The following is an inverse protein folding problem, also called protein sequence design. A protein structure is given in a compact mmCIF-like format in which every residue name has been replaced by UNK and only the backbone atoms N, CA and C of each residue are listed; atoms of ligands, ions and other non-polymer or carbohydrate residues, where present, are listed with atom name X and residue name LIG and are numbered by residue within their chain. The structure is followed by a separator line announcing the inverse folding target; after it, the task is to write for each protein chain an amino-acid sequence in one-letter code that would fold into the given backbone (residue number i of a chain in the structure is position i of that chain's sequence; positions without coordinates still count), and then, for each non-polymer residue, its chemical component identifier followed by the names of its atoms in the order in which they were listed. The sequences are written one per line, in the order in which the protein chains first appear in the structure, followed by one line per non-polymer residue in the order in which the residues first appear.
data_IF_740377632343
#
_entry.id   IF_740377632343
#
_cell.length_a   1.000
_cell.length_b   1.000
_cell.length_c   1.000
_cell.angle_alpha   90.00
_cell.angle_beta   90.00
_cell.angle_gamma   90.00
#
_symmetry.space_group_name_H-M   'P 1'
#
loop_
_entity.id
_entity.type
_entity.pdbx_description
1 polymer ?
#
# COMPACT_ATOMS: atom_id res chain seq x y z
N UNK A 1 -34.79 17.76 62.08
CA UNK A 1 -33.10 17.21 61.81
C UNK A 1 -33.70 16.72 60.21
N UNK A 2 -32.55 17.09 59.97
CA UNK A 2 -32.61 17.55 57.67
C UNK A 2 -33.07 16.32 57.17
N UNK A 3 -33.83 16.37 56.49
CA UNK A 3 -33.92 15.38 55.18
C UNK A 3 -32.76 15.52 54.13
N UNK A 4 -32.14 14.76 53.14
CA UNK A 4 -31.45 15.51 52.28
C UNK A 4 -32.10 15.10 50.91
N UNK A 5 -32.78 16.28 50.01
CA UNK A 5 -32.95 17.12 49.03
C UNK A 5 -32.16 15.84 47.73
N UNK A 6 -32.95 15.37 46.69
CA UNK A 6 -32.74 15.09 45.43
C UNK A 6 -31.95 13.52 45.67
N UNK A 7 -33.00 12.71 45.80
CA UNK A 7 -32.13 11.08 44.96
C UNK A 7 -33.26 11.30 43.70
N UNK A 8 -32.40 11.44 42.49
CA UNK A 8 -33.31 11.45 41.09
C UNK A 8 -33.30 10.19 41.14
N UNK A 9 -34.78 9.33 41.03
CA UNK A 9 -35.02 7.90 40.43
C UNK A 9 -34.36 8.14 38.84
N UNK A 10 -33.91 7.48 38.72
CA UNK A 10 -33.59 6.88 37.02
C UNK A 10 -34.62 5.88 36.86
N UNK A 11 -35.79 5.72 35.91
CA UNK A 11 -36.31 5.03 35.59
C UNK A 11 -35.63 3.61 35.00
N UNK A 12 -35.81 2.59 36.02
CA UNK A 12 -36.13 1.36 35.86
C UNK A 12 -35.57 0.66 34.31
N UNK A 13 -35.87 1.40 33.30
CA UNK A 13 -36.19 0.75 31.59
C UNK A 13 -35.29 0.80 31.26
N UNK A 14 -34.78 -0.25 30.39
CA UNK A 14 -33.44 0.18 29.75
C UNK A 14 -32.18 -0.13 29.69
N UNK A 15 -31.41 -0.45 30.67
CA UNK A 15 -30.03 -1.45 30.62
C UNK A 15 -30.04 -3.33 30.61
N UNK A 16 -31.10 -3.24 29.38
CA UNK A 16 -31.12 -4.58 28.66
C UNK A 16 -30.09 -4.73 27.76
N UNK A 17 -28.57 -5.07 27.74
CA UNK A 17 -27.82 -5.48 27.40
C UNK A 17 -27.96 -6.05 25.76
N UNK A 18 -28.38 -5.35 25.06
CA UNK A 18 -28.95 -6.57 23.32
C UNK A 18 -27.86 -7.49 23.76
N UNK A 19 -28.56 -8.55 23.49
CA UNK A 19 -27.58 -9.69 23.46
C UNK A 19 -26.53 -9.87 22.12
N UNK A 20 -25.36 -10.35 23.03
CA UNK A 20 -24.32 -10.10 21.79
C UNK A 20 -24.27 -11.15 21.13
N UNK A 21 -24.75 -10.72 19.44
CA UNK A 21 -25.12 -11.77 18.53
C UNK A 21 -23.46 -12.76 18.10
N UNK A 22 -23.72 -13.91 18.84
CA UNK A 22 -21.65 -14.57 18.42
C UNK A 22 -22.82 -14.97 16.89
N UNK A 23 -21.43 -14.48 15.78
CA UNK A 23 -21.52 -14.78 14.77
C UNK A 23 -21.70 -15.73 14.36
N UNK A 24 -21.65 -17.15 13.62
CA UNK A 24 -21.87 -18.23 13.56
C UNK A 24 -20.56 -18.59 12.73
N UNK A 25 -20.26 -19.60 13.68
CA UNK A 25 -18.40 -19.82 13.54
C UNK A 25 -18.22 -19.88 12.06
N UNK A 26 -19.12 -20.75 11.44
CA UNK A 26 -18.87 -20.75 9.91
C UNK A 26 -18.94 -19.56 9.49
N UNK A 27 -19.66 -18.63 9.44
CA UNK A 27 -19.60 -17.61 8.93
C UNK A 27 -18.00 -16.90 9.64
N UNK A 28 -17.51 -16.71 10.52
CA UNK A 28 -16.86 -16.04 11.38
C UNK A 28 -15.04 -17.19 10.73
N UNK A 29 -15.34 -18.55 10.17
CA UNK A 29 -14.57 -18.78 9.68
C UNK A 29 -14.21 -18.75 8.32
N UNK A 30 -15.52 -18.23 7.68
CA UNK A 30 -15.42 -17.89 5.90
C UNK A 30 -15.15 -16.19 6.64
N UNK A 31 -15.22 -15.55 7.63
CA UNK A 31 -15.06 -14.26 7.15
C UNK A 31 -13.61 -13.85 7.61
N UNK A 32 -13.08 -15.16 8.46
CA UNK A 32 -11.35 -15.48 8.82
C UNK A 32 -10.37 -15.71 7.68
N UNK A 33 -11.53 -16.82 7.19
CA UNK A 33 -10.91 -16.97 5.31
C UNK A 33 -11.20 -16.02 4.60
N UNK A 34 -12.00 -14.55 4.66
CA UNK A 34 -11.88 -13.67 3.63
C UNK A 34 -10.60 -13.28 3.87
N UNK A 35 -9.84 -14.44 2.55
CA UNK A 35 -8.04 -14.36 3.02
C UNK A 35 -7.48 -12.85 2.25
N UNK A 36 -6.90 -12.40 3.58
CA UNK A 36 -6.38 -10.97 3.47
C UNK A 36 -4.91 -10.99 2.56
N UNK A 37 -5.74 -11.19 1.28
CA UNK A 37 -4.29 -11.25 -0.01
C UNK A 37 -3.07 -10.19 0.64
N UNK A 38 -2.12 -11.02 0.83
CA UNK A 38 -1.40 -10.28 0.78
C UNK A 38 -0.35 -9.42 -0.25
N UNK A 39 -0.15 -8.11 0.26
CA UNK A 39 0.34 -7.56 -0.74
C UNK A 39 1.70 -6.42 -0.55
N UNK A 40 2.98 -6.61 -0.92
CA UNK A 40 4.05 -5.95 -0.89
C UNK A 40 3.82 -4.31 -1.19
N UNK A 41 4.20 -3.82 0.10
CA UNK A 41 3.76 -2.07 0.15
C UNK A 41 4.88 -1.68 0.46
N UNK A 42 5.88 -1.11 -0.55
CA UNK A 42 7.34 -0.60 -0.54
C UNK A 42 7.17 1.06 -0.90
N UNK A 43 7.88 1.44 -0.08
CA UNK A 43 8.27 2.48 0.57
C UNK A 43 9.28 3.15 1.45
N UNK A 44 9.63 4.48 1.21
CA UNK A 44 11.10 4.47 2.07
C UNK A 44 11.06 4.82 3.07
N UNK A 45 12.46 4.18 3.97
CA UNK A 45 12.37 4.09 5.26
C UNK A 45 11.14 4.88 6.17
N UNK A 46 10.47 4.70 7.24
CA UNK A 46 9.83 5.50 7.96
C UNK A 46 10.48 6.78 8.68
N UNK A 47 11.58 6.20 9.16
CA UNK A 47 12.76 7.82 9.25
C UNK A 47 13.05 8.83 8.36
N UNK A 48 12.73 8.50 7.37
CA UNK A 48 13.59 9.42 5.71
C UNK A 48 12.17 10.21 5.73
N UNK A 49 10.75 9.85 5.84
CA UNK A 49 9.67 10.38 6.03
C UNK A 49 9.62 11.66 6.66
N UNK A 50 8.48 12.41 5.58
CA UNK A 50 8.17 13.55 6.65
C UNK A 50 6.33 12.81 7.31
N UNK A 51 6.01 13.80 8.28
CA UNK A 51 4.50 13.63 8.90
C UNK A 51 3.23 13.11 7.33
N UNK A 52 3.32 14.21 6.62
CA UNK A 52 2.57 14.63 5.68
C UNK A 52 2.88 12.71 4.57
N UNK A 53 4.03 12.80 4.29
CA UNK A 53 4.23 11.32 3.81
C UNK A 53 3.37 10.04 4.47
N UNK A 54 4.07 9.67 5.58
CA UNK A 54 3.64 8.92 6.59
C UNK A 54 1.84 8.77 6.79
N UNK A 55 1.43 10.01 6.76
CA UNK A 55 0.03 10.36 6.72
C UNK A 55 -0.87 9.48 5.59
N UNK A 56 0.26 9.83 4.46
CA UNK A 56 -0.37 9.58 3.22
C UNK A 56 -0.29 7.19 3.04
N UNK A 57 0.78 7.05 3.56
CA UNK A 57 1.19 5.77 3.50
C UNK A 57 0.18 4.90 4.55
N UNK A 58 -0.49 5.31 5.41
CA UNK A 58 -1.03 5.39 6.65
C UNK A 58 -2.80 5.14 5.93
N UNK A 59 -2.94 5.99 5.14
CA UNK A 59 -4.18 6.11 4.49
C UNK A 59 -4.27 5.26 3.59
N UNK A 60 -2.90 4.68 2.71
CA UNK A 60 -3.20 3.99 1.89
C UNK A 60 -3.45 2.63 1.99
N UNK A 61 -2.68 2.20 3.41
CA UNK A 61 -2.74 1.35 3.62
C UNK A 61 -4.29 0.98 4.68
N UNK A 62 -5.01 1.87 4.61
CA UNK A 62 -6.12 1.72 4.71
C UNK A 62 -6.93 1.62 3.92
N UNK A 63 -6.97 2.45 2.50
CA UNK A 63 -7.64 1.68 1.20
C UNK A 63 -7.45 0.63 0.84
N UNK A 64 -6.53 0.11 1.30
CA UNK A 64 -6.20 -1.20 0.48
C UNK A 64 -6.55 -2.30 1.43
N UNK A 65 -6.32 -2.29 2.70
CA UNK A 65 -7.52 -2.96 3.64
C UNK A 65 -9.24 -2.93 3.33
N UNK A 66 -9.60 -1.92 3.16
CA UNK A 66 -11.48 -1.78 2.34
C UNK A 66 -11.45 -2.79 1.09
N UNK A 67 -10.41 -3.14 0.63
CA UNK A 67 -10.11 -3.60 -0.73
C UNK A 67 -10.16 -5.70 -0.42
N UNK A 68 -9.67 -5.83 1.62
CA UNK A 68 -9.44 -6.81 1.85
C UNK A 68 -7.91 -7.31 1.46
N UNK A 69 -6.91 -6.65 0.75
CA UNK A 69 -5.92 -6.86 0.58
C UNK A 69 -4.86 -6.39 1.74
N UNK A 70 -3.74 -7.28 2.00
CA UNK A 70 -3.19 -7.25 2.76
C UNK A 70 -1.99 -6.34 2.96
N UNK A 71 -1.42 -5.03 3.40
CA UNK A 71 -0.53 -4.45 3.13
C UNK A 71 1.00 -4.97 4.13
N UNK A 72 2.34 -5.74 3.34
CA UNK A 72 3.24 -5.64 4.02
C UNK A 72 4.33 -5.06 3.94
N UNK A 73 4.64 -4.40 4.76
CA UNK A 73 6.18 -3.98 4.10
C UNK A 73 7.12 -3.92 5.11
N UNK A 74 8.22 -3.76 4.56
CA UNK A 74 9.94 -3.86 5.18
C UNK A 74 10.25 -2.68 5.24
N UNK A 75 11.41 -2.90 7.15
CA UNK A 75 11.00 -3.37 8.08
C UNK A 75 9.93 -3.25 8.54
N UNK A 76 8.55 -2.66 8.73
CA UNK A 76 7.68 -2.46 9.56
C UNK A 76 6.88 -3.29 9.86
N UNK A 77 6.35 -4.04 9.25
CA UNK A 77 5.31 -5.24 9.50
C UNK A 77 6.07 -6.61 9.25
N UNK A 78 6.94 -6.26 8.57
CA UNK A 78 8.00 -7.61 8.62
C UNK A 78 9.24 -7.67 8.71
N UNK A 79 9.82 -8.45 9.56
CA UNK A 79 11.32 -8.68 9.68
C UNK A 79 12.02 -10.10 9.65
N UNK A 80 13.01 -9.81 9.02
CA UNK A 80 14.03 -11.46 8.30
C UNK A 80 15.18 -10.90 8.91
N UNK A 81 15.75 -12.04 9.65
CA UNK A 81 17.32 -12.33 9.51
C UNK A 81 17.81 -12.26 8.58
N UNK A 82 17.53 -12.21 7.56
CA UNK A 82 18.31 -12.75 6.25
C UNK A 82 18.76 -11.12 5.56
N UNK A 83 20.13 -11.17 4.67
CA UNK A 83 19.96 -9.69 3.90
C UNK A 83 18.87 -9.32 3.40
N UNK A 84 19.07 -7.93 3.22
CA UNK A 84 17.92 -7.01 2.68
C UNK A 84 17.25 -7.62 1.42
N UNK A 85 18.29 -7.75 0.05
CA UNK A 85 17.95 -8.51 -1.29
C UNK A 85 17.22 -9.88 -0.76
N UNK A 86 17.66 -10.56 -0.04
CA UNK A 86 16.89 -11.77 0.43
C UNK A 86 15.29 -11.33 0.89
N UNK A 87 15.44 -10.63 2.11
CA UNK A 87 14.44 -10.30 2.62
C UNK A 87 13.34 -9.88 1.50
N UNK A 88 13.69 -8.77 0.41
CA UNK A 88 12.78 -8.69 -0.37
C UNK A 88 12.47 -9.09 -1.78
N UNK A 89 13.48 -10.46 -1.81
CA UNK A 89 12.57 -11.46 -2.43
C UNK A 89 11.69 -12.52 -1.90
N UNK A 90 12.15 -12.71 -0.65
CA UNK A 90 10.94 -13.06 0.20
C UNK A 90 9.93 -12.84 0.22
N UNK A 91 9.75 -11.38 0.15
CA UNK A 91 8.36 -10.46 0.04
C UNK A 91 7.55 -10.36 -1.20
N UNK A 92 8.63 -10.64 -2.18
CA UNK A 92 7.51 -10.35 -3.71
C UNK A 92 7.15 -12.10 -3.86
N UNK A 93 8.11 -12.74 -3.20
CA UNK A 93 7.41 -14.44 -3.58
C UNK A 93 6.35 -15.17 -2.82
N UNK A 94 5.78 -13.93 -1.76
CA UNK A 94 4.93 -14.11 -0.20
C UNK A 94 3.75 -13.74 -0.97
N UNK A 95 3.72 -12.57 -1.78
CA UNK A 95 2.62 -11.75 -2.27
C UNK A 95 2.20 -11.93 -3.36
N UNK A 96 0.86 -11.37 -3.93
CA UNK A 96 0.73 -11.35 -5.19
C UNK A 96 -0.09 -10.15 -5.93
N UNK A 97 0.87 -9.12 -5.09
CA UNK A 97 0.40 -7.52 -5.47
C UNK A 97 1.41 -6.76 -5.05
N UNK A 98 2.10 -6.03 -5.80
CA UNK A 98 2.82 -4.86 -5.33
C UNK A 98 2.04 -3.60 -5.45
N UNK A 99 2.69 -2.46 -4.46
CA UNK A 99 2.26 -0.95 -4.33
C UNK A 99 3.47 -0.67 -4.08
N UNK A 100 3.96 0.58 -4.71
CA UNK A 100 5.32 0.86 -4.53
C UNK A 100 4.79 2.51 -4.42
N UNK A 101 5.70 3.00 -3.18
CA UNK A 101 5.67 4.39 -3.05
C UNK A 101 6.96 5.29 -3.65
N UNK A 102 7.10 6.00 -3.98
CA UNK A 102 8.09 7.18 -4.67
C UNK A 102 8.22 8.40 -4.29
N UNK A 103 8.54 8.65 -2.97
CA UNK A 103 8.27 9.55 -2.58
C UNK A 103 9.43 10.46 -2.23
N UNK A 104 9.48 11.96 -1.98
CA UNK A 104 10.42 13.08 -1.75
C UNK A 104 11.23 12.82 -0.81
N UNK A 105 13.00 12.30 -0.84
CA UNK A 105 13.31 12.22 0.08
C UNK A 105 14.74 13.31 0.13
N UNK A 106 15.30 13.57 -0.83
CA UNK A 106 16.17 14.26 -0.87
C UNK A 106 16.46 15.44 -1.91
N UNK A 107 16.26 17.01 -1.69
CA UNK A 107 16.63 17.83 -2.92
C UNK A 107 18.75 18.06 -3.29
N UNK A 108 18.36 17.80 -4.32
CA UNK A 108 19.87 17.74 -5.03
C UNK A 108 20.05 18.95 -5.76
N UNK A 109 21.53 19.34 -6.40
CA UNK A 109 21.72 20.36 -6.97
C UNK A 109 22.94 19.50 -8.38
N UNK A 110 22.44 19.62 -9.23
CA UNK A 110 23.96 19.10 -10.16
C UNK A 110 25.10 19.97 -10.27
N UNK A 111 25.77 19.53 -9.91
CA UNK A 111 27.17 20.51 -9.64
C UNK A 111 28.43 20.01 -11.03
N UNK A 112 27.93 18.57 -11.55
CA UNK A 112 29.10 18.12 -12.68
C UNK A 112 28.22 17.53 -12.65
N UNK A 113 27.95 16.67 -14.30
CA UNK A 113 27.90 15.76 -15.43
C UNK A 113 29.12 15.01 -15.85
N UNK A 114 29.09 14.06 -16.17
CA UNK A 114 30.38 13.07 -16.66
C UNK A 114 30.97 13.65 -18.22
N UNK A 115 30.66 14.68 -18.34
CA UNK A 115 30.70 15.61 -19.30
C UNK A 115 29.85 15.09 -20.99
N UNK A 116 29.10 13.85 -20.83
CA UNK A 116 28.08 13.62 -22.03
C UNK A 116 27.11 15.11 -22.19
N UNK A 117 27.12 15.13 -23.73
CA UNK A 117 26.49 16.25 -24.26
C UNK A 117 24.85 16.45 -24.00
N UNK A 118 24.57 14.97 -23.94
CA UNK A 118 22.71 15.01 -23.13
C UNK A 118 22.61 15.81 -21.75
N UNK A 119 23.30 15.25 -21.11
CA UNK A 119 23.34 15.81 -19.46
C UNK A 119 23.73 17.23 -19.26
N UNK A 120 24.03 17.83 -20.18
CA UNK A 120 25.03 19.06 -20.19
C UNK A 120 23.82 20.27 -19.42
N UNK A 121 22.47 20.30 -20.15
CA UNK A 121 21.57 21.00 -19.41
C UNK A 121 21.16 20.60 -18.23
N UNK A 122 21.75 19.66 -17.69
CA UNK A 122 21.57 19.67 -15.86
C UNK A 122 22.24 20.21 -15.05
N UNK A 123 23.10 20.88 -15.22
CA UNK A 123 24.20 21.91 -14.64
C UNK A 123 23.36 22.60 -14.15
N UNK A 124 23.73 23.12 -12.92
CA UNK A 124 22.73 23.25 -11.90
C UNK A 124 21.58 23.30 -11.75
N UNK A 125 20.65 22.42 -12.06
CA UNK A 125 19.51 21.79 -11.84
C UNK A 125 19.28 21.60 -10.37
N UNK A 126 17.86 21.81 -10.02
CA UNK A 126 17.63 21.05 -8.88
C UNK A 126 16.60 20.69 -9.07
N UNK A 127 16.45 18.82 -8.07
CA UNK A 127 15.11 18.15 -8.09
C UNK A 127 15.20 17.57 -6.71
N UNK A 128 14.38 16.79 -6.87
CA UNK A 128 13.83 15.74 -5.28
C UNK A 128 13.69 14.41 -5.87
N UNK A 129 15.00 13.85 -5.29
CA UNK A 129 14.54 11.92 -5.54
C UNK A 129 14.52 11.25 -4.51
N UNK A 130 14.11 9.95 -5.34
CA UNK A 130 13.70 9.41 -4.64
C UNK A 130 14.35 8.47 -3.90
N UNK A 131 13.69 7.23 -3.48
CA UNK A 131 14.35 6.21 -2.60
C UNK A 131 14.72 4.78 -3.76
N UNK A 132 15.99 4.25 -3.84
CA UNK A 132 16.60 3.56 -4.92
C UNK A 132 16.32 1.81 -4.74
N UNK A 133 15.56 1.85 -3.67
CA UNK A 133 14.41 0.83 -3.93
C UNK A 133 13.15 0.78 -4.02
N UNK A 134 12.47 2.40 -4.18
CA UNK A 134 11.42 2.57 -5.14
C UNK A 134 12.04 1.84 -6.33
N UNK A 135 12.81 1.64 -7.08
CA UNK A 135 13.02 0.96 -8.47
C UNK A 135 13.81 -0.43 -8.50
N UNK A 136 14.54 -0.82 -7.68
CA UNK A 136 14.45 -2.45 -7.46
C UNK A 136 13.78 -3.37 -6.82
N UNK A 137 12.94 -2.79 -6.32
CA UNK A 137 11.54 -3.72 -5.19
C UNK A 137 10.58 -4.22 -6.72
N UNK A 138 10.31 -3.18 -7.44
CA UNK A 138 9.02 -2.84 -8.24
C UNK A 138 9.81 -3.77 -9.94
N UNK A 139 11.02 -3.53 -9.99
CA UNK A 139 11.96 -4.05 -10.89
C UNK A 139 12.11 -6.04 -10.86
N UNK A 140 12.34 -6.03 -9.87
CA UNK A 140 11.93 -7.54 -9.28
C UNK A 140 10.21 -8.00 -8.93
N UNK A 141 9.84 -7.37 -8.48
CA UNK A 141 8.49 -8.04 -8.56
C UNK A 141 7.71 -8.18 -10.21
N UNK A 142 8.36 -6.97 -11.05
CA UNK A 142 7.75 -7.09 -12.39
C UNK A 142 8.64 -8.26 -13.08
N UNK A 143 9.82 -8.88 -12.85
CA UNK A 143 10.45 -9.97 -13.08
C UNK A 143 9.74 -11.46 -12.75
N UNK A 144 8.71 -11.00 -11.84
CA UNK A 144 8.35 -12.39 -11.15
C UNK A 144 6.75 -12.64 -11.14
N UNK A 145 6.18 -11.25 -11.96
CA UNK A 145 5.49 -11.38 -12.88
C UNK A 145 3.84 -10.45 -12.07
N UNK A 146 4.59 -9.74 -10.92
CA UNK A 146 3.26 -9.50 -9.80
C UNK A 146 2.63 -8.17 -10.66
N UNK A 147 1.37 -8.29 -10.08
CA UNK A 147 0.31 -6.58 -10.72
C UNK A 147 0.83 -5.83 -9.79
N UNK A 148 1.24 -5.10 -10.75
CA UNK A 148 2.07 -3.56 -9.82
C UNK A 148 0.90 -2.79 -10.15
N UNK A 149 1.50 -1.67 -9.01
CA UNK A 149 0.74 0.25 -8.43
C UNK A 149 2.12 0.70 -8.51
N UNK A 150 2.27 2.58 -9.65
CA UNK A 150 3.29 2.56 -8.95
C UNK A 150 2.92 4.44 -8.67
N UNK A 151 3.02 4.65 -7.38
CA UNK A 151 2.52 5.88 -7.09
C UNK A 151 3.99 6.74 -6.97
N UNK A 152 4.14 7.67 -7.44
CA UNK A 152 5.28 8.91 -7.29
C UNK A 152 4.90 9.95 -6.59
N UNK A 153 5.33 11.04 -5.98
CA UNK A 153 4.83 12.44 -5.47
C UNK A 153 5.28 12.94 -6.58
N UNK A 154 4.72 13.85 -7.03
CA UNK A 154 4.65 15.13 -8.13
C UNK A 154 5.91 15.50 -8.24
N UNK A 155 6.59 15.97 -7.06
CA UNK A 155 7.57 17.23 -7.31
C UNK A 155 8.81 15.97 -7.83
N UNK A 156 8.90 14.29 -7.18
CA UNK A 156 10.28 13.37 -7.85
C UNK A 156 9.57 12.82 -9.48
N UNK A 157 8.27 13.09 -10.10
CA UNK A 157 7.67 12.49 -10.75
C UNK A 157 8.27 13.05 -12.32
N UNK A 158 9.40 14.25 -12.31
CA UNK A 158 9.89 14.81 -13.08
C UNK A 158 11.28 14.64 -13.56
N UNK A 159 11.76 13.36 -12.73
CA UNK A 159 13.39 12.51 -12.68
C UNK A 159 13.86 11.10 -12.49
N UNK A 160 15.05 10.78 -13.51
CA UNK A 160 15.58 9.57 -12.91
C UNK A 160 14.77 8.82 -14.15
N UNK A 161 14.49 7.31 -13.70
CA UNK A 161 13.68 6.02 -14.66
C UNK A 161 12.45 6.63 -15.23
N UNK A 162 11.98 7.83 -14.95
CA UNK A 162 10.68 8.66 -15.22
C UNK A 162 10.90 9.89 -16.25
N UNK A 163 12.16 10.12 -16.34
CA UNK A 163 12.84 11.18 -17.57
C UNK A 163 13.00 10.79 -18.74
N UNK A 164 12.32 11.16 -19.91
CA UNK A 164 12.43 10.56 -20.99
C UNK A 164 11.62 9.07 -21.41
N UNK A 165 10.56 8.76 -21.34
CA UNK A 165 9.79 7.90 -21.77
C UNK A 165 9.91 6.58 -20.90
N UNK A 166 10.64 6.81 -19.84
CA UNK A 166 10.82 6.27 -18.65
C UNK A 166 10.05 4.65 -18.94
N UNK A 167 10.38 3.46 -19.13
CA UNK A 167 9.83 2.13 -19.21
C UNK A 167 9.81 1.60 -17.92
N UNK A 168 8.53 2.31 -17.31
CA UNK A 168 7.52 1.69 -16.62
C UNK A 168 6.74 0.78 -16.96
N UNK A 169 6.70 -0.50 -17.14
CA UNK A 169 5.87 -1.60 -17.83
C UNK A 169 4.41 -1.51 -16.49
N UNK A 170 4.16 -0.76 -15.88
CA UNK A 170 3.75 -0.74 -14.25
C UNK A 170 2.63 0.42 -14.64
N UNK A 171 1.40 0.05 -14.22
CA UNK A 171 0.30 1.30 -13.68
C UNK A 171 1.01 2.55 -12.58
N UNK A 172 0.82 3.90 -13.47
CA UNK A 172 1.64 4.63 -12.30
C UNK A 172 0.39 5.87 -12.43
N UNK A 173 0.85 6.54 -10.86
CA UNK A 173 -0.54 7.62 -10.24
C UNK A 173 1.15 8.84 -9.83
N UNK A 174 0.76 9.87 -9.92
CA UNK A 174 0.91 11.00 -9.22
C UNK A 174 0.39 11.66 -8.17
N UNK A 175 1.50 11.79 -7.03
CA UNK A 175 0.58 12.05 -5.74
C UNK A 175 0.86 13.44 -5.71
N UNK A 176 0.12 14.67 -6.16
CA UNK A 176 0.59 16.74 -5.77
C UNK A 176 0.49 16.45 -3.63
N UNK A 177 1.49 16.72 -3.51
CA UNK A 177 1.27 16.52 -1.72
C UNK A 177 0.92 17.96 -1.69
N UNK A 178 0.90 19.22 -2.14
CA UNK A 178 0.85 20.29 -2.10
C UNK A 178 -1.06 20.50 -1.66
N UNK A 179 -1.63 19.33 -2.69
CA UNK A 179 -3.15 19.25 -2.10
C UNK A 179 -3.52 18.79 -1.42
N UNK A 180 -2.72 17.88 -0.57
CA UNK A 180 -3.27 17.19 0.63
C UNK A 180 -3.40 15.58 0.35
N UNK A 181 -3.80 14.55 1.26
CA UNK A 181 -3.67 13.57 1.01
C UNK A 181 -5.12 13.06 0.70
N UNK A 182 -6.09 14.29 0.63
CA UNK A 182 -7.68 13.92 0.40
C UNK A 182 -7.98 13.76 -1.29
N UNK A 183 -7.10 15.23 -1.81
CA UNK A 183 -6.83 15.35 -3.29
C UNK A 183 -6.75 13.63 -3.71
N UNK A 184 -5.67 12.99 -3.55
CA UNK A 184 -5.84 12.33 -4.09
C UNK A 184 -6.58 10.64 -3.95
N UNK A 185 -6.71 10.44 -2.48
CA UNK A 185 -7.67 8.85 -2.29
C UNK A 185 -9.05 9.46 -3.04
N UNK A 186 -9.64 10.81 -2.93
CA UNK A 186 -11.30 11.23 -3.67
C UNK A 186 -11.47 11.20 -4.93
N UNK A 187 -10.09 11.01 -5.42
CA UNK A 187 -10.14 10.77 -6.79
C UNK A 187 -11.27 9.99 -7.20
N UNK A 188 -11.42 10.22 -8.47
CA UNK A 188 -12.42 8.91 -9.38
C UNK A 188 -11.35 8.23 -10.02
N UNK A 189 -9.63 8.81 -10.36
CA UNK A 189 -9.20 8.22 -11.28
C UNK A 189 -8.50 6.77 -9.73
N UNK A 190 -8.39 7.65 -8.66
CA UNK A 190 -7.57 6.62 -7.58
C UNK A 190 -8.41 5.40 -7.08
N UNK A 191 -9.74 5.04 -7.22
CA UNK A 191 -11.06 4.62 -7.30
C UNK A 191 -10.99 3.62 -7.83
N UNK A 192 -10.71 4.01 -9.40
CA UNK A 192 -11.03 3.23 -10.72
C UNK A 192 -9.24 2.24 -10.68
N UNK A 193 -8.26 3.03 -10.41
CA UNK A 193 -6.85 2.65 -10.52
C UNK A 193 -6.73 1.66 -9.18
N UNK A 194 -7.56 1.54 -7.93
CA UNK A 194 -7.60 0.58 -6.95
C UNK A 194 -8.28 -0.44 -7.45
N UNK A 195 -9.66 -0.13 -7.87
CA UNK A 195 -10.43 -1.65 -8.32
C UNK A 195 -9.96 -2.31 -9.30
N UNK A 196 -9.21 -1.74 -10.66
CA UNK A 196 -8.80 -2.53 -11.56
C UNK A 196 -7.44 -2.91 -11.42
N UNK A 197 -6.40 -2.80 -10.29
CA UNK A 197 -4.86 -3.42 -9.80
C UNK A 197 -5.56 -4.64 -9.11
N UNK A 198 -6.78 -4.00 -7.81
CA UNK A 198 -7.25 -4.90 -6.49
C UNK A 198 -7.91 -6.47 -7.28
N UNK A 199 -8.28 -6.11 -9.06
CA UNK A 199 -8.87 -7.49 -9.31
C UNK A 199 -7.87 -8.31 -9.90
N UNK A 200 -6.47 -7.99 -10.38
CA UNK A 200 -5.67 -8.46 -11.05
C UNK A 200 -5.17 -9.27 -9.90
N UNK A 201 -4.97 -8.25 -8.67
CA UNK A 201 -4.21 -9.12 -7.74
C UNK A 201 -5.10 -10.46 -7.24
N UNK A 202 -6.51 -9.89 -6.80
CA UNK A 202 -7.13 -11.52 -6.59
C UNK A 202 -7.25 -12.17 -7.80
N UNK A 203 -6.93 -11.71 -8.97
CA UNK A 203 -7.42 -12.90 -9.82
C UNK A 203 -5.59 -13.88 -9.54
N UNK A 204 -4.30 -12.93 -9.69
CA UNK A 204 -3.59 -13.62 -9.35
C UNK A 204 -3.37 -15.02 -8.47
N UNK A 205 -3.77 -13.93 -7.05
CA UNK A 205 -4.32 -14.81 -6.12
C UNK A 205 -5.12 -16.60 -6.22
N UNK A 206 -6.06 -15.97 -6.66
CA UNK A 206 -7.10 -16.96 -7.27
C UNK A 206 -6.28 -18.52 -7.94
N UNK A 207 -5.72 -17.99 -8.77
CA UNK A 207 -4.95 -19.05 -9.99
C UNK A 207 -4.26 -19.55 -9.20
N UNK A 208 -2.93 -18.82 -8.67
CA UNK A 208 -1.98 -19.75 -7.97
C UNK A 208 -2.27 -20.51 -6.39
N UNK A 209 -3.80 -20.42 -6.15
CA UNK A 209 -3.74 -21.26 -4.95
C UNK A 209 -5.17 -22.08 -4.86
N UNK A 210 -5.45 -22.35 -6.10
CA UNK A 210 -6.80 -23.11 -6.51
C UNK A 210 -6.07 -24.70 -6.17
N UNK A 211 -6.82 -25.36 -5.66
CA UNK A 211 -6.16 -26.80 -5.21
C UNK A 211 -6.34 -27.43 -6.66
N UNK A 212 -5.65 -28.67 -7.09
CA UNK A 212 -5.63 -28.97 -7.84
C UNK A 212 -6.28 -30.08 -8.58
N UNK A 213 -7.43 -30.32 -6.96
CA UNK A 213 -8.65 -31.58 -7.15
C UNK A 213 -9.61 -30.38 -6.60
N UNK A 214 -10.78 -30.38 -7.75
CA UNK A 214 -12.01 -30.33 -7.14
C UNK A 214 -13.09 -31.08 -6.65
N UNK A 215 -12.86 -30.71 -5.00
CA UNK A 215 -13.83 -32.04 -4.00
C UNK A 215 -15.35 -31.27 -4.56
N UNK A 216 -15.54 -31.98 -5.61
CA UNK A 216 -17.24 -32.65 -5.38
C UNK A 216 -17.55 -32.98 -4.59
N UNK A 217 -18.84 -32.61 -4.07
CA UNK A 217 -19.41 -33.48 -2.36
C UNK A 217 -19.79 -34.91 -3.41
N UNK A 218 -19.85 -35.80 -2.78
CA UNK A 218 -20.91 -37.22 -3.24
C UNK A 218 -22.23 -36.86 -3.45
N UNK A 219 -22.78 -36.62 -3.90
CA UNK A 219 -24.20 -36.61 -4.32
C UNK A 219 -24.71 -35.62 -5.02
N UNK A 220 -24.25 -34.79 -5.92
CA UNK A 220 -25.19 -34.22 -7.02
C UNK A 220 -25.36 -34.76 -8.27
#
# INVERSE_FOLDING_TARGET
MSTPKFMLELPEEQLAAKPTVIPDPNLVAKTNRFYKIPVFLSHPTSNTMNNLQISFLLRLMEELKKELLFPRTLPNTEQYPETTMTSIRRMIYSSYGMVTLNLARKKVRVIETNGATVYDKDLGTEYWTGSTFSFIEPAMAFQYGLPQLFITEAIVSGQDVYESGGIIPFRTMVWDSSQGIDYFFKSTEWKEMLQNWSAEVRSGYFLNTLPPYNYVPEGQ
#
